data_IF_594128755533
#
_entry.id   IF_594128755533
#
_cell.length_a   1.000
_cell.length_b   1.000
_cell.length_c   1.000
_cell.angle_alpha   90.00
_cell.angle_beta   90.00
_cell.angle_gamma   90.00
#
_symmetry.space_group_name_H-M   'P 1'
#
loop_
_entity.id
_entity.type
_entity.pdbx_description
1 polymer ?
#
# COMPACT_ATOMS: atom_id res chain seq x y z
N UNK A 1 -17.66 -15.28 4.36
CA UNK A 1 -16.39 -16.16 4.84
C UNK A 1 -15.05 -15.80 3.80
N UNK A 2 -15.35 -15.92 2.69
CA UNK A 2 -14.03 -15.78 1.33
C UNK A 2 -13.20 -14.61 1.39
N UNK A 3 -13.70 -13.44 2.58
CA UNK A 3 -12.55 -12.60 2.62
C UNK A 3 -11.15 -12.19 3.63
N UNK A 4 -11.50 -13.55 4.23
CA UNK A 4 -10.61 -13.37 5.59
C UNK A 4 -9.65 -14.98 5.16
N UNK A 5 -10.29 -15.88 3.76
CA UNK A 5 -9.72 -16.89 3.24
C UNK A 5 -8.76 -16.26 2.54
N UNK A 6 -9.15 -15.40 1.56
CA UNK A 6 -8.35 -14.87 0.63
C UNK A 6 -7.07 -13.82 1.36
N UNK A 7 -7.29 -13.26 2.13
CA UNK A 7 -6.19 -12.83 3.36
C UNK A 7 -5.14 -13.92 3.84
N UNK A 8 -5.97 -14.83 3.80
CA UNK A 8 -4.87 -16.31 4.32
C UNK A 8 -3.46 -16.11 3.43
N UNK A 9 -3.87 -15.46 1.82
CA UNK A 9 -2.74 -16.14 0.73
C UNK A 9 -1.81 -15.37 0.54
N UNK A 10 -0.52 -14.90 1.19
CA UNK A 10 -0.01 -13.95 1.26
C UNK A 10 1.02 -13.56 0.23
N UNK A 11 1.10 -14.41 -0.88
CA UNK A 11 1.93 -14.61 -2.01
C UNK A 11 1.10 -13.96 -3.02
N UNK A 12 -0.15 -13.73 -3.42
CA UNK A 12 -1.22 -13.29 -3.75
C UNK A 12 -1.76 -11.66 -3.25
N UNK A 13 -1.54 -11.20 -2.39
CA UNK A 13 -1.51 -10.18 -1.36
C UNK A 13 -0.52 -9.13 -1.69
N UNK A 14 0.81 -9.90 -2.16
CA UNK A 14 1.92 -9.21 -2.10
C UNK A 14 1.89 -8.81 -3.97
N UNK A 15 1.50 -9.47 -4.78
CA UNK A 15 0.86 -9.43 -6.32
C UNK A 15 0.37 -8.11 -6.50
N UNK A 16 -0.63 -8.20 -5.78
CA UNK A 16 -1.74 -7.57 -6.02
C UNK A 16 -1.47 -5.72 -5.89
N UNK A 17 -0.82 -5.67 -4.45
CA UNK A 17 0.10 -4.41 -4.02
C UNK A 17 1.01 -4.00 -4.89
N UNK A 18 1.73 -4.93 -5.44
CA UNK A 18 2.77 -5.12 -6.45
C UNK A 18 2.17 -3.95 -7.52
N UNK A 19 1.49 -4.85 -8.54
CA UNK A 19 0.86 -4.39 -9.78
C UNK A 19 0.15 -3.41 -9.30
N UNK A 20 -0.71 -2.71 -8.41
CA UNK A 20 -1.05 -1.50 -8.04
C UNK A 20 0.16 0.04 -8.12
N UNK A 21 1.41 -0.48 -7.45
CA UNK A 21 2.39 0.43 -7.49
C UNK A 21 2.79 0.63 -8.73
N UNK A 22 2.90 -0.34 -9.49
CA UNK A 22 3.53 -0.60 -10.63
C UNK A 22 2.98 0.51 -11.96
N UNK A 23 1.33 0.25 -11.52
CA UNK A 23 -0.06 1.17 -12.69
C UNK A 23 0.36 2.49 -11.91
N UNK A 24 0.86 2.89 -10.74
CA UNK A 24 0.89 4.18 -10.19
C UNK A 24 2.38 4.96 -10.89
N UNK A 25 3.11 4.27 -10.48
CA UNK A 25 4.41 4.84 -10.63
C UNK A 25 5.12 3.42 -11.22
N UNK A 26 5.12 3.77 -12.64
CA UNK A 26 5.44 3.26 -14.22
C UNK A 26 6.89 2.60 -13.83
N UNK A 27 7.88 3.58 -13.06
CA UNK A 27 9.11 3.17 -12.71
C UNK A 27 9.27 3.41 -11.36
N UNK A 28 10.62 3.07 -10.67
CA UNK A 28 11.16 2.80 -9.59
C UNK A 28 11.42 4.68 -9.32
N UNK A 29 11.75 5.32 -10.39
CA UNK A 29 12.37 6.56 -9.71
C UNK A 29 11.45 7.58 -9.65
N UNK A 30 9.90 6.97 -10.76
CA UNK A 30 8.36 8.02 -10.14
C UNK A 30 8.04 8.02 -8.63
N UNK A 31 8.38 6.37 -8.19
CA UNK A 31 7.88 6.54 -6.46
C UNK A 31 9.14 6.82 -5.70
N UNK A 32 10.17 6.70 -5.83
CA UNK A 32 11.53 7.12 -5.53
C UNK A 32 11.00 9.11 -5.61
N UNK A 33 10.66 9.61 -6.78
CA UNK A 33 10.86 11.31 -6.70
C UNK A 33 9.28 11.32 -5.75
N UNK A 34 7.77 10.75 -5.96
CA UNK A 34 6.65 11.00 -5.15
C UNK A 34 7.44 11.12 -3.62
N UNK A 35 7.95 9.88 -2.94
CA UNK A 35 8.75 9.91 -1.68
C UNK A 35 9.45 11.25 -1.32
N UNK A 36 10.07 11.85 -2.49
CA UNK A 36 11.18 12.72 -1.90
C UNK A 36 9.68 14.22 -1.99
N UNK A 37 9.24 14.23 -2.47
CA UNK A 37 8.36 15.56 -3.00
C UNK A 37 7.11 15.18 -1.90
N UNK A 38 6.79 14.35 -1.34
CA UNK A 38 5.32 14.02 -1.21
C UNK A 38 5.36 13.72 0.38
N UNK A 39 6.63 12.88 0.81
CA UNK A 39 6.57 11.92 2.18
C UNK A 39 7.62 12.41 3.04
N UNK A 40 9.02 12.78 2.39
CA UNK A 40 9.75 13.23 3.33
C UNK A 40 9.80 14.18 3.64
N UNK A 41 9.33 15.37 3.20
CA UNK A 41 9.13 16.52 3.87
C UNK A 41 8.65 16.58 5.12
N UNK A 42 7.68 15.53 5.79
CA UNK A 42 7.06 15.12 7.16
C UNK A 42 8.34 15.16 8.16
N UNK A 43 9.32 14.10 7.34
CA UNK A 43 10.45 14.30 8.68
C UNK A 43 11.44 15.13 9.03
N UNK A 44 10.92 16.35 8.49
CA UNK A 44 11.91 17.59 8.76
C UNK A 44 11.39 18.59 9.31
N UNK A 45 9.91 18.60 9.25
CA UNK A 45 8.86 19.50 10.17
C UNK A 45 8.94 18.83 11.12
N UNK A 46 9.20 19.40 12.26
CA UNK A 46 8.85 18.92 13.30
C UNK A 46 7.27 19.06 13.80
N UNK A 47 6.83 17.75 14.27
CA UNK A 47 5.33 17.28 14.42
C UNK A 47 5.11 18.45 15.73
N UNK A 48 3.77 19.45 15.34
CA UNK A 48 3.46 19.43 16.49
C UNK A 48 1.70 20.28 15.98
N UNK A 49 1.79 20.63 15.23
CA UNK A 49 0.30 21.63 14.50
C UNK A 49 -0.60 20.93 13.24
N UNK A 50 0.29 20.19 12.45
CA UNK A 50 -0.31 19.48 11.00
C UNK A 50 -0.77 18.15 11.67
N UNK A 51 -0.63 17.71 12.94
CA UNK A 51 -1.72 15.98 13.17
C UNK A 51 -2.81 16.02 13.49
N UNK A 52 -3.61 16.90 13.24
CA UNK A 52 -5.31 17.24 13.70
C UNK A 52 -5.56 18.17 12.46
N UNK A 53 -5.20 18.94 11.24
CA UNK A 53 -5.70 18.76 10.33
C UNK A 53 -5.75 17.79 9.36
N UNK A 54 -4.78 16.95 9.05
CA UNK A 54 -4.79 15.82 8.47
C UNK A 54 -5.32 14.89 9.09
N UNK A 55 -5.70 14.38 10.03
CA UNK A 55 -7.07 13.65 10.67
C UNK A 55 -8.29 14.26 10.22
N UNK A 56 -8.86 15.51 10.53
CA UNK A 56 -10.15 15.97 9.72
C UNK A 56 -10.37 15.92 8.29
N UNK A 57 -9.59 15.83 7.26
CA UNK A 57 -9.48 15.55 5.92
C UNK A 57 -9.21 13.97 5.68
N UNK A 58 -9.27 13.43 6.46
CA UNK A 58 -9.47 12.07 6.45
C UNK A 58 -10.49 11.28 6.77
N UNK A 59 -10.59 11.83 7.53
CA UNK A 59 -12.38 10.95 7.37
C UNK A 59 -13.77 11.11 6.96
N UNK A 60 -13.69 12.08 6.42
CA UNK A 60 -14.84 11.95 4.92
C UNK A 60 -14.28 11.57 3.42
N UNK A 61 -13.17 11.08 3.46
CA UNK A 61 -12.70 10.08 2.68
C UNK A 61 -13.36 8.46 2.23
N UNK A 62 -14.17 8.69 1.68
CA UNK A 62 -15.13 7.55 1.19
C UNK A 62 -14.44 6.39 0.14
N UNK A 63 -13.75 6.18 0.24
CA UNK A 63 -13.62 5.03 -1.16
C UNK A 63 -14.14 4.28 -1.36
N UNK A 64 -15.47 5.06 -2.37
CA UNK A 64 -16.49 3.63 -2.78
C UNK A 64 -15.49 3.29 -4.21
N UNK A 65 -14.29 2.03 -3.60
CA UNK A 65 -13.70 1.29 -4.40
C UNK A 65 -13.15 1.53 -5.35
N UNK A 66 -11.84 1.09 -5.82
CA UNK A 66 -11.01 1.13 -6.81
C UNK A 66 -11.25 -0.59 -7.66
N UNK A 67 -12.08 -1.07 -6.93
CA UNK A 67 -12.49 -2.97 -6.71
C UNK A 67 -13.69 -3.41 -6.42
N UNK A 68 -14.61 -3.94 -6.94
CA UNK A 68 -15.55 -4.48 -6.39
C UNK A 68 -15.48 -6.22 -6.12
N UNK A 69 -14.81 -6.10 -4.81
CA UNK A 69 -14.12 -7.51 -4.71
C UNK A 69 -15.20 -8.71 -4.69
N UNK A 70 -16.63 -8.39 -4.69
CA UNK A 70 -17.89 -8.97 -4.58
C UNK A 70 -17.62 -9.84 -6.49
N UNK A 71 -17.46 -9.10 -7.09
CA UNK A 71 -17.34 -9.46 -8.89
C UNK A 71 -16.11 -10.23 -8.72
N UNK A 72 -15.04 -9.88 -7.98
CA UNK A 72 -13.45 -10.79 -8.31
C UNK A 72 -13.57 -12.03 -7.57
N UNK A 73 -14.74 -12.37 -6.57
CA UNK A 73 -15.04 -13.48 -5.82
C UNK A 73 -15.62 -14.39 -6.63
N UNK A 74 -16.39 -14.19 -7.43
CA UNK A 74 -17.60 -14.68 -8.26
C UNK A 74 -17.02 -15.38 -9.22
N UNK A 75 -16.05 -15.08 -9.61
CA UNK A 75 -14.63 -15.68 -10.39
C UNK A 75 -14.22 -16.67 -10.30
N UNK A 76 -14.43 -18.29 -10.05
CA UNK A 76 -13.80 -19.15 -9.92
C UNK A 76 -12.33 -19.26 -9.70
N UNK A 77 -12.14 -19.96 -8.62
CA UNK A 77 -10.61 -19.85 -7.99
C UNK A 77 -9.76 -20.24 -8.97
N UNK A 78 -9.16 -21.15 -9.92
CA UNK A 78 -8.45 -20.92 -10.82
C UNK A 78 -8.24 -19.87 -11.72
N UNK A 79 -8.84 -18.91 -11.31
CA UNK A 79 -8.98 -17.83 -12.46
C UNK A 79 -8.04 -16.09 -11.99
N UNK A 80 -8.21 -16.37 -10.18
CA UNK A 80 -7.56 -16.09 -9.71
C UNK A 80 -5.56 -15.52 -9.78
N UNK A 81 -5.52 -16.58 -10.65
CA UNK A 81 -3.54 -16.67 -10.69
C UNK A 81 -3.15 -15.91 -11.41
N UNK A 82 -4.10 -15.22 -12.46
CA UNK A 82 -3.37 -14.60 -13.98
C UNK A 82 -3.92 -13.12 -14.12
N UNK A 83 -4.99 -12.45 -13.42
CA UNK A 83 -5.72 -11.57 -13.12
C UNK A 83 -4.89 -10.17 -12.51
N UNK A 84 -4.42 -9.35 -13.73
CA UNK A 84 -3.96 -8.15 -13.44
C UNK A 84 -5.39 -7.14 -13.14
N UNK A 85 -5.62 -7.07 -11.60
CA UNK A 85 -6.89 -6.17 -11.04
C UNK A 85 -7.13 -4.54 -11.16
N UNK A 86 -5.54 -4.46 -11.64
CA UNK A 86 -5.87 -2.87 -11.79
C UNK A 86 -5.52 -2.61 -13.12
N UNK A 87 -5.70 -3.76 -14.37
CA UNK A 87 -5.58 -3.57 -15.77
C UNK A 87 -6.26 -2.36 -16.30
N UNK A 88 -6.33 -1.07 -16.59
CA UNK A 88 -7.37 -0.51 -16.85
C UNK A 88 -7.82 0.22 -16.67
N UNK A 89 -6.65 0.64 -15.29
CA UNK A 89 -6.82 2.04 -14.70
C UNK A 89 -7.08 3.55 -15.06
N UNK A 90 -8.28 4.05 -15.22
CA UNK A 90 -8.42 5.18 -15.72
C UNK A 90 -7.41 6.36 -15.11
N UNK A 91 -7.36 7.44 -15.52
CA UNK A 91 -6.42 8.43 -14.83
C UNK A 91 -6.51 9.09 -13.80
N UNK A 92 -8.06 9.34 -14.01
CA UNK A 92 -8.49 9.67 -12.55
C UNK A 92 -8.28 8.38 -11.36
N UNK A 93 -8.82 7.39 -11.46
CA UNK A 93 -8.21 6.10 -10.44
C UNK A 93 -7.06 6.04 -10.46
N UNK A 94 -5.97 6.40 -11.45
CA UNK A 94 -4.26 6.32 -10.70
C UNK A 94 -4.24 7.73 -10.09
N UNK A 95 -4.74 9.12 -9.69
CA UNK A 95 -4.42 10.19 -9.22
C UNK A 95 -5.12 9.81 -7.94
N UNK A 96 -6.26 9.24 -7.74
CA UNK A 96 -6.54 9.07 -6.59
C UNK A 96 -6.30 8.01 -5.76
N UNK A 97 -6.10 6.55 -6.49
CA UNK A 97 -4.86 6.03 -5.79
C UNK A 97 -3.59 6.33 -5.23
N UNK A 98 -2.58 7.47 -5.93
CA UNK A 98 -1.87 8.19 -5.33
C UNK A 98 -2.10 9.01 -4.39
N UNK A 99 -3.57 9.52 -4.09
CA UNK A 99 -3.42 10.68 -3.29
C UNK A 99 -3.59 9.68 -2.37
N UNK A 100 -4.03 8.77 -1.85
CA UNK A 100 -4.91 7.58 -0.93
C UNK A 100 -3.43 6.82 -0.73
N UNK A 101 -2.41 6.55 -1.33
CA UNK A 101 -1.27 6.47 -0.66
C UNK A 101 -0.32 7.23 -0.11
N UNK A 102 0.00 8.18 -1.00
CA UNK A 102 0.03 9.65 -0.18
C UNK A 102 -0.23 9.96 1.55
N UNK A 103 -1.81 9.63 2.02
CA UNK A 103 -2.61 9.86 3.03
C UNK A 103 -2.57 8.38 4.20
N UNK A 104 -2.40 7.63 3.68
CA UNK A 104 -1.59 6.27 4.39
C UNK A 104 -0.44 6.30 4.88
N UNK A 105 0.46 6.63 3.66
CA UNK A 105 1.96 6.95 4.03
C UNK A 105 1.82 7.57 5.36
N UNK A 106 1.44 9.38 5.24
CA UNK A 106 2.01 10.05 6.14
C UNK A 106 0.90 9.68 7.75
N UNK A 107 0.31 8.67 7.90
CA UNK A 107 0.14 7.99 9.25
C UNK A 107 1.04 7.10 9.73
N UNK A 108 1.92 6.80 8.67
CA UNK A 108 2.92 5.58 9.40
C UNK A 108 3.91 6.22 9.84
N UNK A 109 4.59 5.76 10.89
CA UNK A 109 6.10 5.96 11.44
C UNK A 109 7.30 6.29 10.41
N UNK A 110 8.12 7.05 10.69
CA UNK A 110 8.89 6.98 9.67
C UNK A 110 9.93 5.49 9.51
N UNK A 111 9.92 4.51 10.60
CA UNK A 111 10.63 3.17 10.37
C UNK A 111 9.63 2.45 10.03
N UNK A 112 7.98 2.22 9.87
CA UNK A 112 7.32 1.80 8.96
C UNK A 112 7.02 2.55 7.77
N UNK A 113 7.75 3.26 7.31
CA UNK A 113 7.72 3.65 5.82
C UNK A 113 8.76 3.23 5.21
N UNK A 114 9.90 3.42 5.89
CA UNK A 114 11.20 2.72 5.53
C UNK A 114 11.02 1.42 4.85
N UNK A 115 10.37 0.50 5.87
CA UNK A 115 10.13 -0.90 5.65
C UNK A 115 8.90 -1.40 4.25
N UNK A 116 8.05 -0.55 4.21
CA UNK A 116 7.33 -0.20 3.08
C UNK A 116 7.73 -0.53 2.44
N UNK A 117 7.91 0.81 1.93
CA UNK A 117 9.06 1.38 0.86
C UNK A 117 9.77 0.53 0.14
N UNK A 118 11.30 -0.12 1.07
CA UNK A 118 12.17 -1.57 0.55
C UNK A 118 10.73 -2.34 0.26
N UNK A 119 10.13 -2.88 0.71
CA UNK A 119 8.89 -4.03 0.42
C UNK A 119 8.37 -3.67 -0.88
N UNK A 120 7.60 -2.58 -1.53
CA UNK A 120 6.94 -2.50 -2.21
C UNK A 120 7.82 -2.00 -3.44
N UNK A 121 9.16 -1.63 -3.48
CA UNK A 121 10.38 -2.10 -4.62
C UNK A 121 10.95 -3.02 -4.62
N UNK A 122 9.91 -4.20 -4.34
CA UNK A 122 10.65 -5.50 -5.08
C UNK A 122 11.44 -6.21 -3.77
N UNK A 123 12.24 -5.20 -3.44
CA UNK A 123 13.11 -5.87 -1.91
C UNK A 123 12.57 -6.76 -1.22
N UNK A 124 13.08 -8.08 -1.44
CA UNK A 124 13.57 -9.20 -0.76
C UNK A 124 12.97 -9.22 0.79
N UNK A 125 12.30 -9.49 1.63
CA UNK A 125 12.07 -9.45 2.90
C UNK A 125 13.26 -10.13 3.87
N UNK A 126 14.09 -10.87 3.53
CA UNK A 126 15.30 -11.26 4.42
C UNK A 126 16.09 -10.61 3.85
N UNK A 127 16.34 -9.70 2.81
CA UNK A 127 17.52 -8.56 2.88
C UNK A 127 17.00 -7.41 3.03
N UNK A 128 15.91 -6.96 3.55
CA UNK A 128 15.17 -5.66 4.25
C UNK A 128 16.04 -5.26 5.56
N UNK A 129 15.99 -6.16 6.70
CA UNK A 129 16.35 -6.23 8.01
C UNK A 129 17.45 -5.53 8.32
N UNK A 130 18.72 -6.50 7.50
CA UNK A 130 19.63 -6.04 7.45
C UNK A 130 20.34 -4.79 6.69
N UNK A 131 19.67 -4.38 5.85
CA UNK A 131 19.72 -2.79 4.95
C UNK A 131 19.23 -1.36 5.72
N UNK A 132 17.91 -1.82 6.68
CA UNK A 132 17.82 -0.82 7.50
C UNK A 132 18.41 -1.50 9.05
N UNK A 133 19.17 -2.12 9.25
CA UNK A 133 20.12 -2.37 10.80
C UNK A 133 17.99 -2.65 11.94
N UNK A 134 17.58 -3.23 11.18
CA UNK A 134 16.40 -3.92 12.05
C UNK A 134 16.43 -5.37 12.38
N UNK A 135 15.75 -5.29 13.13
CA UNK A 135 15.33 -6.65 13.84
C UNK A 135 14.66 -7.79 12.60
N UNK A 136 14.78 -8.95 12.17
CA UNK A 136 14.14 -9.76 10.79
C UNK A 136 12.58 -10.20 11.37
N UNK A 137 12.26 -10.33 12.66
CA UNK A 137 10.91 -10.60 13.10
C UNK A 137 10.52 -9.60 13.01
N UNK A 138 10.55 -8.21 13.29
CA UNK A 138 10.05 -7.00 13.30
C UNK A 138 9.52 -6.68 12.76
N UNK A 139 10.66 -6.72 11.71
CA UNK A 139 10.42 -6.48 9.99
C UNK A 139 9.37 -7.66 9.15
N UNK A 140 9.36 -8.39 9.80
CA UNK A 140 8.45 -9.44 8.78
C UNK A 140 7.09 -9.19 9.14
N UNK A 141 6.88 -8.99 10.70
CA UNK A 141 5.31 -8.68 11.10
C UNK A 141 5.31 -7.24 11.03
N UNK A 142 5.90 -6.59 10.84
CA UNK A 142 5.57 -4.86 10.47
C UNK A 142 4.81 -5.30 8.63
N UNK A 143 5.48 -5.61 8.16
CA UNK A 143 5.16 -5.99 6.88
C UNK A 143 3.87 -6.73 6.69
N UNK A 144 3.43 -7.87 7.58
CA UNK A 144 2.58 -8.51 7.52
C UNK A 144 0.86 -7.71 8.38
N UNK A 145 1.49 -6.94 9.28
CA UNK A 145 0.82 -5.73 9.76
C UNK A 145 0.00 -4.34 8.82
N UNK A 146 1.03 -4.07 7.90
CA UNK A 146 1.01 -2.95 7.32
C UNK A 146 0.43 -3.50 5.62
N UNK A 147 0.60 -4.38 5.24
CA UNK A 147 0.15 -5.37 3.99
C UNK A 147 -1.71 -5.23 4.19
N UNK A 148 -2.13 -6.14 5.56
CA UNK A 148 -3.39 -5.99 5.50
C UNK A 148 -3.84 -5.02 5.97
N UNK A 149 -3.66 -3.83 6.24
CA UNK A 149 -3.86 -2.76 6.46
C UNK A 149 -4.14 -1.96 5.36
N UNK A 150 -3.17 -1.83 4.80
CA UNK A 150 -3.74 -1.52 2.92
C UNK A 150 -4.19 -1.94 2.47
N UNK A 151 -4.28 -3.46 2.28
CA UNK A 151 -5.79 -4.11 1.70
C UNK A 151 -6.89 -3.97 1.67
N UNK A 152 -6.99 -3.92 3.17
CA UNK A 152 -8.64 -3.41 3.81
C UNK A 152 -8.44 -2.00 3.21
N UNK A 153 -7.87 -0.97 2.72
CA UNK A 153 -7.89 0.51 2.86
C UNK A 153 -8.62 0.26 1.01
N UNK A 154 -7.74 -0.35 0.03
CA UNK A 154 -8.02 -0.34 -1.37
C UNK A 154 -9.42 -1.66 -1.55
N UNK A 155 -9.03 -2.43 -0.89
CA UNK A 155 -10.35 -3.63 -1.07
C UNK A 155 -11.51 -3.08 -0.11
N UNK A 156 -12.74 -3.19 -0.40
CA UNK A 156 -14.16 -2.67 0.27
C UNK A 156 -14.27 -4.32 0.92
N UNK A 157 -14.87 -4.26 2.41
CA UNK A 157 -15.58 -5.06 2.77
C UNK A 157 -17.26 -5.17 2.16
#
# INVERSE_FOLDING_TARGET
>A
MIFQEYLKNTNNNLQVIRDLYDKIFPCSKDYIKFLREEINNLDSKNFNQNSLKISKEIDEFKFDCLLDLDQVLRSNEDYLIKKDYWLGLRQEQIILAKKLIKKWLKRKTSRQRRIWNYFVLGVPKNSIAPKLNEDSDFVVETISVLQKEFLKLIMKN
#
